data_IF_771138694903
#
_entry.id   IF_771138694903
#
_cell.length_a   1.000
_cell.length_b   1.000
_cell.length_c   1.000
_cell.angle_alpha   90.00
_cell.angle_beta   90.00
_cell.angle_gamma   90.00
#
_symmetry.space_group_name_H-M   'P 1'
#
loop_
_entity.id
_entity.type
_entity.pdbx_description
1 polymer ?
#
# COMPACT_ATOMS: atom_id res chain seq x y z
N UNK A 1 31.83 8.50 12.04
CA UNK A 1 31.47 9.56 12.54
C UNK A 1 30.99 9.65 13.92
N UNK A 2 32.35 9.65 14.34
CA UNK A 2 32.46 9.86 15.65
C UNK A 2 32.94 11.39 16.01
N UNK A 3 32.64 12.42 15.40
CA UNK A 3 32.98 13.43 14.69
C UNK A 3 33.26 14.56 15.77
N UNK A 4 31.69 15.27 16.75
CA UNK A 4 32.52 14.91 18.69
C UNK A 4 31.94 14.43 19.08
N UNK A 5 32.08 14.26 20.47
CA UNK A 5 31.21 13.74 21.65
C UNK A 5 29.76 14.76 21.73
N UNK A 6 29.96 15.89 21.28
CA UNK A 6 28.85 16.70 21.07
C UNK A 6 27.40 16.47 20.36
N UNK A 7 28.11 16.56 19.08
CA UNK A 7 27.25 15.89 18.08
C UNK A 7 26.61 14.21 18.35
N UNK A 8 27.89 13.47 18.57
CA UNK A 8 27.75 12.80 19.09
C UNK A 8 26.12 11.57 20.02
N UNK A 9 26.06 12.67 20.62
CA UNK A 9 24.67 12.50 21.41
C UNK A 9 24.10 12.62 20.51
N UNK A 10 23.40 13.94 19.74
CA UNK A 10 22.28 14.28 19.32
C UNK A 10 21.99 12.90 17.81
N UNK A 11 23.00 12.73 17.25
CA UNK A 11 23.20 11.93 16.61
C UNK A 11 22.94 10.57 16.70
N UNK A 12 23.05 9.91 17.95
CA UNK A 12 22.58 9.18 18.14
C UNK A 12 20.92 8.68 18.76
N UNK A 13 20.52 9.82 19.61
CA UNK A 13 19.20 10.08 19.36
C UNK A 13 18.23 10.28 18.85
N UNK A 14 19.01 10.61 17.34
CA UNK A 14 18.06 10.59 15.57
C UNK A 14 18.28 9.44 15.33
N UNK A 15 19.50 8.66 15.33
CA UNK A 15 19.18 7.43 14.74
C UNK A 15 18.52 6.38 15.76
N UNK A 16 18.03 6.27 17.15
CA UNK A 16 16.99 5.66 17.47
C UNK A 16 15.61 5.79 17.30
N UNK A 17 15.69 7.39 17.26
CA UNK A 17 14.10 7.71 16.49
C UNK A 17 13.61 7.11 14.92
N UNK A 18 14.80 7.56 14.48
CA UNK A 18 14.43 6.86 13.11
C UNK A 18 14.61 5.29 13.01
N UNK A 19 14.85 4.64 13.78
CA UNK A 19 15.29 3.17 13.74
C UNK A 19 13.68 2.88 14.15
N UNK A 20 13.04 3.54 15.27
CA UNK A 20 11.85 3.17 16.12
C UNK A 20 10.78 3.58 14.45
N UNK A 21 10.98 4.41 14.30
CA UNK A 21 10.22 4.67 13.12
C UNK A 21 10.13 3.67 11.78
N UNK A 22 11.20 3.71 11.30
CA UNK A 22 11.28 2.48 10.86
C UNK A 22 10.76 0.76 11.18
N UNK A 23 11.28 0.71 12.44
CA UNK A 23 10.22 -0.62 13.17
C UNK A 23 8.67 -0.36 13.22
N UNK A 24 8.07 0.58 13.31
CA UNK A 24 6.59 1.18 13.30
C UNK A 24 6.25 0.84 11.56
N UNK A 25 6.72 1.65 10.71
CA UNK A 25 6.53 1.25 9.70
C UNK A 25 6.31 -0.43 8.63
N UNK A 26 7.86 -0.70 9.37
CA UNK A 26 7.65 -2.45 8.98
C UNK A 26 6.56 -3.00 9.39
N UNK A 27 6.16 -2.65 10.64
CA UNK A 27 4.79 -3.29 11.01
C UNK A 27 3.49 -2.79 10.49
N UNK A 28 3.03 -1.80 10.50
CA UNK A 28 2.69 -1.36 8.99
C UNK A 28 2.57 -2.38 8.18
N UNK A 29 3.46 -1.99 7.15
CA UNK A 29 3.54 -3.02 5.91
C UNK A 29 2.89 -4.67 6.30
N UNK A 30 3.29 -5.16 7.47
CA UNK A 30 2.54 -6.43 7.58
C UNK A 30 1.14 -6.45 8.11
N UNK A 31 0.92 -5.56 8.09
CA UNK A 31 -0.77 -5.41 9.00
C UNK A 31 -0.98 -4.88 7.82
N UNK A 32 -1.08 -3.75 7.34
CA UNK A 32 -1.42 -4.14 5.75
C UNK A 32 -1.81 -5.56 4.60
N UNK A 33 -0.34 -5.98 4.70
CA UNK A 33 -0.73 -7.72 3.81
C UNK A 33 -1.67 -8.28 4.51
N UNK A 34 -1.51 -7.88 5.51
CA UNK A 34 -2.83 -8.96 6.52
C UNK A 34 -4.48 -8.54 6.36
N UNK A 35 -4.28 -7.33 5.96
CA UNK A 35 -5.64 -6.58 5.92
C UNK A 35 -6.22 -5.72 5.20
N UNK A 36 -5.25 -5.38 4.06
CA UNK A 36 -5.28 -4.61 2.86
C UNK A 36 -7.02 -4.84 2.33
N UNK A 37 -7.59 -5.86 2.41
CA UNK A 37 -8.62 -6.27 1.93
C UNK A 37 -9.80 -5.98 2.04
N UNK A 38 -9.96 -6.33 3.50
CA UNK A 38 -11.14 -5.76 4.10
C UNK A 38 -10.87 -4.34 5.34
N UNK A 39 -9.93 -4.14 5.75
CA UNK A 39 -9.49 -2.65 6.47
C UNK A 39 -9.01 -1.61 5.51
N UNK A 40 -9.24 -0.46 5.12
CA UNK A 40 -9.14 0.35 4.33
C UNK A 40 -8.73 2.44 5.00
N UNK A 41 -9.01 1.81 6.20
CA UNK A 41 -9.00 3.05 7.27
C UNK A 41 -7.76 3.11 8.00
N UNK A 42 -7.36 4.17 7.46
CA UNK A 42 -5.94 4.68 8.55
C UNK A 42 -6.33 4.52 10.16
N UNK A 43 -7.28 4.42 10.62
CA UNK A 43 -7.93 4.55 12.18
C UNK A 43 -7.70 3.14 12.53
N UNK A 44 -7.81 2.44 11.74
CA UNK A 44 -7.74 1.14 12.04
C UNK A 44 -6.69 0.81 12.13
N UNK A 45 -5.37 0.57 10.84
CA UNK A 45 -3.96 0.79 10.99
C UNK A 45 -3.18 1.39 12.54
N UNK A 46 -4.09 2.49 12.71
CA UNK A 46 -3.40 3.34 13.89
C UNK A 46 -3.81 2.38 15.00
N UNK A 47 -5.12 2.27 15.44
CA UNK A 47 -5.30 1.26 16.41
C UNK A 47 -4.83 0.02 17.01
N UNK A 48 -4.28 -0.38 15.34
CA UNK A 48 -3.51 -1.92 15.89
C UNK A 48 -2.26 -1.67 16.37
N UNK A 49 -1.60 -0.19 16.07
CA UNK A 49 -0.08 0.21 16.66
C UNK A 49 -0.02 0.85 17.45
N UNK A 50 -1.29 1.11 18.10
CA UNK A 50 -1.07 1.82 19.32
C UNK A 50 -1.16 3.52 19.17
N UNK A 51 -1.48 3.54 18.00
CA UNK A 51 -0.98 5.63 17.71
C UNK A 51 -1.75 6.36 17.60
N UNK A 52 -1.85 7.12 17.54
CA UNK A 52 -3.09 8.32 16.68
C UNK A 52 -3.06 7.84 15.27
N UNK A 53 -4.09 8.40 14.37
CA UNK A 53 -4.16 8.43 12.86
C UNK A 53 -3.11 9.44 12.79
N UNK A 54 -3.36 10.98 13.03
CA UNK A 54 -2.41 11.83 12.74
C UNK A 54 -0.53 11.33 12.81
N UNK A 55 -0.25 10.47 14.11
CA UNK A 55 1.32 10.62 14.23
C UNK A 55 1.14 9.52 13.39
N UNK A 56 0.72 8.42 12.80
CA UNK A 56 1.00 7.76 12.02
C UNK A 56 1.08 7.99 10.65
N UNK A 57 0.12 8.76 10.15
CA UNK A 57 0.00 9.47 9.14
C UNK A 57 1.39 10.41 8.54
N UNK A 58 2.07 11.44 9.80
CA UNK A 58 3.06 11.76 10.11
C UNK A 58 4.25 11.16 9.41
N UNK A 59 4.28 9.95 10.39
CA UNK A 59 5.85 9.22 10.18
C UNK A 59 5.81 8.69 8.84
N UNK A 60 4.91 8.02 7.95
CA UNK A 60 4.70 7.24 7.12
C UNK A 60 4.98 8.04 6.47
N UNK A 61 4.69 9.15 6.02
CA UNK A 61 5.10 10.37 5.05
C UNK A 61 6.33 10.51 4.85
N UNK A 62 7.22 10.67 6.51
CA UNK A 62 8.64 10.93 6.93
C UNK A 62 8.98 9.53 6.46
N UNK A 63 8.69 8.26 6.35
CA UNK A 63 9.74 7.06 6.03
C UNK A 63 9.04 7.13 4.66
N UNK A 64 8.83 6.92 3.79
CA UNK A 64 8.84 6.57 2.52
C UNK A 64 8.04 7.69 1.85
N UNK A 65 7.72 8.94 2.07
CA UNK A 65 7.33 9.99 1.03
C UNK A 65 5.89 9.33 0.86
N UNK A 66 4.91 8.73 0.94
CA UNK A 66 3.57 7.97 0.74
C UNK A 66 2.89 8.49 1.83
N UNK A 67 1.15 8.25 1.31
CA UNK A 67 -0.06 8.41 2.49
C UNK A 67 0.21 6.84 3.07
N UNK A 68 -0.53 6.34 4.16
CA UNK A 68 -1.16 5.02 4.38
C UNK A 68 -2.26 4.90 3.66
N UNK A 69 -2.98 5.77 2.74
CA UNK A 69 -3.66 5.42 1.83
C UNK A 69 -3.41 4.72 0.57
N UNK A 70 -2.50 5.78 -0.07
CA UNK A 70 -1.49 5.50 -1.09
C UNK A 70 -0.97 4.16 -1.10
N UNK A 71 -0.31 3.53 -0.11
CA UNK A 71 0.28 2.06 0.49
C UNK A 71 -0.96 0.99 0.54
N UNK A 72 -1.95 1.26 1.02
CA UNK A 72 -2.86 0.42 0.77
C UNK A 72 -3.43 0.02 -0.39
N UNK A 73 -4.25 1.40 -1.33
CA UNK A 73 -4.18 1.27 -2.67
C UNK A 73 -3.09 0.48 -3.80
N UNK A 74 -1.88 0.90 -3.56
CA UNK A 74 -0.86 -0.28 -4.30
C UNK A 74 -1.41 -1.56 -3.80
N UNK A 75 -1.42 -1.88 -2.85
CA UNK A 75 -1.67 -2.97 -2.58
C UNK A 75 -2.90 -3.84 -3.05
N UNK A 76 -3.11 -3.06 -2.97
CA UNK A 76 -5.16 -3.46 -3.84
C UNK A 76 -4.82 -3.44 -5.12
N UNK A 77 -4.37 -2.90 -6.19
CA UNK A 77 -3.69 -3.02 -7.42
C UNK A 77 -3.31 -3.82 -7.94
N UNK A 78 -2.09 -4.08 -7.03
CA UNK A 78 -1.11 -5.07 -7.14
C UNK A 78 -1.83 -6.62 -7.42
N UNK A 79 -2.93 -6.62 -5.99
CA UNK A 79 -3.31 -8.32 -5.61
C UNK A 79 -4.87 -7.92 -6.94
N UNK A 80 -4.89 -6.71 -7.43
CA UNK A 80 -6.30 -6.92 -8.98
C UNK A 80 -5.36 -7.59 -9.70
N UNK A 81 -4.14 -6.97 -10.20
CA UNK A 81 -3.36 -7.58 -11.48
C UNK A 81 -2.98 -9.09 -11.16
N UNK A 82 -2.87 -9.78 -10.27
CA UNK A 82 -2.42 -10.65 -9.79
C UNK A 82 -3.78 -11.65 -10.22
N UNK A 83 -5.01 -11.53 -9.64
CA UNK A 83 -6.02 -12.38 -10.13
C UNK A 83 -6.58 -12.12 -11.39
N UNK A 84 -6.13 -11.20 -11.84
CA UNK A 84 -6.76 -10.81 -13.36
C UNK A 84 -5.88 -11.72 -14.33
N UNK A 85 -4.70 -11.87 -13.90
CA UNK A 85 -3.44 -12.44 -14.81
C UNK A 85 -3.26 -14.07 -14.60
N UNK A 86 -3.45 -14.58 -13.20
CA UNK A 86 -3.06 -15.53 -12.90
C UNK A 86 -4.48 -16.79 -12.58
N UNK A 87 -5.64 -15.92 -12.91
CA UNK A 87 -6.83 -16.63 -12.43
C UNK A 87 -7.94 -16.41 -13.18
N UNK A 88 -8.85 -17.24 -13.47
CA UNK A 88 -9.92 -17.26 -14.16
C UNK A 88 -11.23 -16.86 -13.95
N UNK A 89 -10.85 -15.51 -12.81
CA UNK A 89 -11.83 -15.20 -12.18
C UNK A 89 -12.78 -13.45 -12.61
N UNK A 90 -13.88 -13.84 -12.78
CA UNK A 90 -14.59 -12.81 -13.53
C UNK A 90 -14.58 -11.44 -12.77
N UNK A 91 -14.32 -9.73 -13.58
CA UNK A 91 -14.29 -8.87 -12.98
C UNK A 91 -15.14 -8.80 -11.68
N UNK A 92 -16.29 -9.46 -11.26
CA UNK A 92 -17.32 -9.28 -10.64
C UNK A 92 -16.63 -10.11 -9.30
N UNK A 93 -16.15 -11.10 -9.88
CA UNK A 93 -15.30 -11.89 -8.18
C UNK A 93 -14.62 -11.21 -7.74
N UNK A 94 -13.29 -10.46 -8.76
CA UNK A 94 -12.51 -10.21 -8.13
C UNK A 94 -12.94 -8.72 -7.25
N UNK A 95 -13.92 -8.13 -7.80
CA UNK A 95 -13.96 -7.14 -6.71
C UNK A 95 -14.51 -7.56 -5.53
N UNK A 96 -15.62 -8.60 -5.65
CA UNK A 96 -16.33 -9.40 -4.34
C UNK A 96 -14.57 -9.83 -3.64
N UNK A 97 -13.63 -10.12 -4.28
CA UNK A 97 -12.86 -10.84 -3.31
C UNK A 97 -11.58 -9.56 -2.96
N UNK A 98 -12.16 -8.46 -3.19
CA UNK A 98 -11.04 -6.88 -2.50
C UNK A 98 -12.17 -6.82 -2.21
N UNK A 99 -13.33 -6.56 -1.45
CA UNK A 99 -14.73 -6.13 -0.89
C UNK A 99 -14.97 -4.99 -1.38
N UNK A 100 -15.19 -4.77 -2.56
CA UNK A 100 -15.55 -3.67 -3.40
C UNK A 100 -17.47 -4.31 -3.39
N UNK A 101 -18.51 -2.97 -3.44
CA UNK A 101 -19.66 -3.51 -3.39
C UNK A 101 -20.51 -3.84 -4.89
N UNK A 102 -19.26 -3.21 -5.78
CA UNK A 102 -20.05 -4.14 -6.78
C UNK A 102 -18.60 -3.52 -8.16
N UNK A 103 -18.96 -4.58 -9.22
CA UNK A 103 -17.89 -4.67 -10.42
C UNK A 103 -17.46 -2.81 -10.93
N UNK A 104 -18.86 -1.88 -11.10
CA UNK A 104 -18.65 -0.73 -11.43
C UNK A 104 -17.66 0.32 -10.32
N UNK A 105 -17.73 -0.04 -8.96
CA UNK A 105 -17.06 0.54 -7.89
C UNK A 105 -15.34 0.27 -8.05
N UNK A 106 -15.45 -1.76 -8.57
CA UNK A 106 -14.01 -1.80 -8.70
C UNK A 106 -13.42 -0.97 -10.02
N UNK A 107 -14.05 -1.06 -11.19
CA UNK A 107 -13.62 -0.85 -12.15
C UNK A 107 -12.96 0.79 -12.27
N UNK A 108 -14.10 1.70 -11.30
CA UNK A 108 -13.61 3.36 -11.27
C UNK A 108 -12.25 3.49 -10.55
N UNK A 109 -12.17 2.55 -9.46
CA UNK A 109 -10.94 2.38 -8.96
C UNK A 109 -9.92 1.99 -9.24
N UNK A 110 -9.96 1.09 -10.08
CA UNK A 110 -8.96 0.54 -11.16
C UNK A 110 -8.48 1.54 -11.72
N UNK A 111 -9.08 2.11 -13.11
CA UNK A 111 -8.95 3.01 -13.87
C UNK A 111 -8.70 4.15 -13.41
N UNK A 112 -9.25 4.81 -12.64
CA UNK A 112 -8.10 5.65 -11.54
C UNK A 112 -6.59 5.66 -11.09
N UNK A 113 -6.36 4.58 -10.74
CA UNK A 113 -5.22 3.83 -10.39
C UNK A 113 -3.96 3.86 -11.04
N UNK A 114 -4.33 2.96 -12.71
CA UNK A 114 -3.80 2.16 -13.80
C UNK A 114 -4.12 2.95 -14.76
N UNK A 115 -5.04 3.85 -14.92
CA UNK A 115 -5.49 4.48 -16.37
C UNK A 115 -6.09 3.62 -17.34
N UNK A 116 -6.46 2.03 -17.07
CA UNK A 116 -7.59 1.29 -17.42
C UNK A 116 -8.68 0.95 -16.94
N UNK A 117 -9.52 0.26 -17.78
CA UNK A 117 -10.86 -0.45 -16.65
C UNK A 117 -10.10 -2.07 -17.06
N UNK A 118 -10.69 -3.19 -15.89
CA UNK A 118 -10.17 -4.10 -15.39
C UNK A 118 -10.53 -4.91 -16.22
N UNK A 119 -11.44 -4.81 -17.18
CA UNK A 119 -12.10 -5.22 -18.96
C UNK A 119 -10.74 -5.28 -20.00
N UNK A 120 -10.32 -3.89 -19.64
CA UNK A 120 -9.08 -3.75 -20.70
C UNK A 120 -8.24 -3.75 -20.70
N UNK A 121 -7.83 -3.72 -19.24
CA UNK A 121 -6.57 -4.19 -19.13
C UNK A 121 -6.15 -5.55 -19.21
N UNK A 122 -7.00 -6.52 -18.75
CA UNK A 122 -7.22 -8.11 -18.92
C UNK A 122 -6.76 -8.58 -20.33
N UNK A 123 -7.88 -7.54 -21.85
CA UNK A 123 -7.46 -7.82 -22.78
C UNK A 123 -6.36 -7.33 -23.39
N UNK A 124 -5.84 -6.35 -22.64
CA UNK A 124 -4.96 -5.47 -23.41
C UNK A 124 -3.46 -6.66 -22.67
N UNK A 125 -3.53 -7.05 -21.75
CA UNK A 125 -2.40 -7.75 -20.90
C UNK A 125 -2.41 -9.27 -21.62
N UNK A 126 -3.61 -9.71 -22.43
CA UNK A 126 -3.15 -10.84 -23.08
C UNK A 126 -2.32 -10.57 -24.78
N UNK A 127 -2.43 -9.54 -25.17
CA UNK A 127 -1.71 -9.31 -26.37
C UNK A 127 -0.58 -8.37 -25.69
N UNK A 128 0.14 -8.43 -24.44
CA UNK A 128 0.92 -7.07 -24.58
C UNK A 128 2.27 -7.98 -23.63
N UNK A 129 3.66 -7.26 -23.92
CA UNK A 129 4.24 -7.51 -23.06
C UNK A 129 4.28 -7.39 -21.62
N UNK A 130 5.12 -7.60 -20.35
CA UNK A 130 4.70 -7.98 -19.23
C UNK A 130 5.56 -6.79 -18.35
N UNK A 131 6.60 -5.87 -19.31
CA UNK A 131 7.24 -4.70 -18.75
C UNK A 131 6.33 -3.91 -18.29
N UNK A 132 5.10 -3.50 -18.72
CA UNK A 132 4.11 -2.54 -17.70
C UNK A 132 4.30 -2.75 -16.63
N UNK A 133 3.84 -4.03 -16.08
CA UNK A 133 3.62 -4.48 -14.94
C UNK A 133 4.41 -3.96 -14.02
N UNK A 134 6.64 -3.91 -14.10
CA UNK A 134 7.48 -3.81 -13.71
C UNK A 134 6.91 -2.00 -12.71
N UNK A 135 6.39 -1.24 -13.78
CA UNK A 135 6.54 -0.06 -13.49
C UNK A 135 4.90 0.73 -12.58
N UNK A 136 4.13 -0.60 -12.03
CA UNK A 136 2.94 -0.46 -11.24
C UNK A 136 3.60 -0.60 -9.85
#
# INVERSE_FOLDING_TARGET
YRLCSIFSASFKAAGKEMERKIAIFESLVLLIEKNYMRERSVAFYADELCLTPKYLSVLVKSVCGQTVQQLLFKAMIRRSIYLMKNTTKTIQQIANELSFPNASAFGTFFKKHTGLSPKHYRNWEEGMNRDFILYL
#
